data_IF_780803058907
#
_entry.id   IF_780803058907
#
_cell.length_a   1.000
_cell.length_b   1.000
_cell.length_c   1.000
_cell.angle_alpha   90.00
_cell.angle_beta   90.00
_cell.angle_gamma   90.00
#
_symmetry.space_group_name_H-M   'P 1'
#
loop_
_entity.id
_entity.type
_entity.pdbx_description
1 polymer ?
#
# COMPACT_ATOMS: atom_id res chain seq x y z
N UNK A 1 -6.49 8.29 -21.63
CA UNK A 1 -5.25 8.45 -19.88
C UNK A 1 -4.43 7.95 -20.78
N UNK A 2 -3.17 9.10 -19.99
CA UNK A 2 -1.95 8.66 -20.34
C UNK A 2 -1.49 7.85 -18.87
N UNK A 3 -0.41 7.39 -18.39
CA UNK A 3 0.13 6.34 -17.51
C UNK A 3 0.24 7.50 -16.59
N UNK A 4 0.67 8.87 -16.24
CA UNK A 4 0.81 9.89 -14.85
C UNK A 4 -1.15 9.47 -14.74
N UNK A 5 -1.97 9.75 -15.93
CA UNK A 5 -3.32 9.48 -15.03
C UNK A 5 -4.12 8.24 -14.44
N UNK A 6 -3.64 7.33 -15.07
CA UNK A 6 -3.62 5.96 -14.44
C UNK A 6 -3.38 5.83 -13.16
N UNK A 7 -1.77 6.32 -13.05
CA UNK A 7 -1.31 5.99 -11.44
C UNK A 7 -2.01 6.64 -10.48
N UNK A 8 -2.30 8.58 -10.96
CA UNK A 8 -2.57 9.50 -9.81
C UNK A 8 -4.40 8.59 -9.50
N UNK A 9 -4.56 8.45 -10.41
CA UNK A 9 -6.40 7.60 -10.10
C UNK A 9 -6.23 6.27 -9.03
N UNK A 10 -5.49 5.12 -9.38
CA UNK A 10 -4.60 4.33 -8.57
C UNK A 10 -4.62 4.56 -7.33
N UNK A 11 -3.65 5.27 -7.12
CA UNK A 11 -3.20 5.91 -5.67
C UNK A 11 -4.16 6.77 -5.04
N UNK A 12 -5.54 7.38 -5.21
CA UNK A 12 -6.70 8.17 -4.87
C UNK A 12 -7.45 6.95 -4.27
N UNK A 13 -7.84 6.49 -5.62
CA UNK A 13 -8.70 4.95 -5.24
C UNK A 13 -7.68 4.30 -3.92
N UNK A 14 -6.50 3.92 -3.85
CA UNK A 14 -5.91 3.26 -2.94
C UNK A 14 -6.33 3.70 -1.37
N UNK A 15 -5.51 5.04 -1.49
CA UNK A 15 -6.00 6.09 -0.03
C UNK A 15 -7.12 6.01 0.23
N UNK A 16 -8.51 6.20 -0.21
CA UNK A 16 -9.70 6.25 0.04
C UNK A 16 -10.06 4.59 0.32
N UNK A 17 -9.83 3.56 -0.21
CA UNK A 17 -9.83 2.14 0.68
C UNK A 17 -9.09 2.10 1.76
N UNK A 18 -7.91 2.74 2.03
CA UNK A 18 -7.06 2.61 2.67
C UNK A 18 -8.09 3.27 4.52
N UNK A 19 -8.18 4.60 3.92
CA UNK A 19 -9.35 5.83 4.99
C UNK A 19 -10.44 4.77 5.09
N UNK A 20 -11.08 4.07 4.07
CA UNK A 20 -12.25 3.37 4.85
C UNK A 20 -11.98 2.15 6.15
N UNK A 21 -10.84 1.31 5.59
CA UNK A 21 -10.11 0.60 6.44
C UNK A 21 -10.12 1.14 7.88
N UNK A 22 -9.58 2.36 8.00
CA UNK A 22 -9.29 2.75 8.90
C UNK A 22 -10.46 3.36 10.14
N UNK A 23 -11.67 3.53 8.70
CA UNK A 23 -12.95 4.10 9.64
C UNK A 23 -13.35 2.72 10.40
N UNK A 24 -13.76 1.74 9.43
CA UNK A 24 -13.86 0.01 9.61
C UNK A 24 -13.43 0.00 11.04
N UNK A 25 -11.82 0.01 11.38
CA UNK A 25 -10.91 -0.72 12.17
C UNK A 25 -11.88 -0.08 13.54
N UNK A 26 -11.93 1.31 13.46
CA UNK A 26 -12.63 2.09 14.73
C UNK A 26 -14.27 1.90 15.44
N UNK A 27 -14.73 1.28 13.86
CA UNK A 27 -16.22 0.88 14.46
C UNK A 27 -16.19 -0.54 14.70
N UNK A 28 -14.97 -1.13 14.85
CA UNK A 28 -14.68 -2.48 15.12
C UNK A 28 -15.60 -3.80 13.89
N UNK A 29 -15.56 -3.53 12.93
CA UNK A 29 -15.77 -3.94 12.00
C UNK A 29 -14.32 -4.78 11.16
N UNK A 30 -14.16 -5.84 11.53
CA UNK A 30 -13.17 -6.61 11.07
C UNK A 30 -13.56 -7.44 9.61
N UNK A 31 -14.65 -7.45 9.03
CA UNK A 31 -15.09 -8.05 7.92
C UNK A 31 -14.41 -6.49 6.79
N UNK A 32 -15.17 -5.63 7.03
CA UNK A 32 -15.24 -4.18 6.33
C UNK A 32 -13.68 -3.54 6.10
N UNK A 33 -12.75 -3.92 7.15
CA UNK A 33 -11.40 -3.32 7.47
C UNK A 33 -10.56 -4.38 6.67
N UNK A 34 -11.10 -5.75 6.39
CA UNK A 34 -10.26 -6.69 5.92
C UNK A 34 -10.27 -6.29 4.37
N UNK A 35 -11.40 -6.37 4.17
CA UNK A 35 -11.87 -6.05 2.38
C UNK A 35 -11.46 -4.74 2.23
N UNK A 36 -11.17 -3.53 2.49
CA UNK A 36 -10.83 -2.37 2.41
C UNK A 36 -9.40 -2.43 2.36
N UNK A 37 -8.31 -3.36 3.25
CA UNK A 37 -7.17 -3.38 3.20
C UNK A 37 -6.61 -4.16 1.71
N UNK A 38 -7.62 -4.76 1.52
CA UNK A 38 -7.60 -5.84 0.24
C UNK A 38 -7.86 -5.22 -1.28
N UNK A 39 -8.64 -3.66 -1.20
CA UNK A 39 -9.15 -3.01 -2.03
C UNK A 39 -7.63 -2.19 -2.07
N UNK A 40 -7.49 -1.38 -0.67
CA UNK A 40 -5.89 -0.68 -1.09
C UNK A 40 -5.06 -1.27 -1.57
N UNK A 41 -4.54 -2.42 -1.20
CA UNK A 41 -3.05 -2.67 -1.94
C UNK A 41 -3.38 -3.35 -3.64
N UNK A 42 -4.62 -3.82 -4.02
CA UNK A 42 -4.89 -4.15 -5.01
C UNK A 42 -4.70 -2.70 -6.24
N UNK A 43 -5.17 -1.83 -5.59
CA UNK A 43 -4.77 -0.45 -6.54
C UNK A 43 -3.81 -0.14 -6.22
N UNK A 44 -2.91 -0.10 -5.14
CA UNK A 44 -1.42 0.02 -5.42
C UNK A 44 -0.50 -0.42 -6.12
N UNK A 45 -0.55 -2.20 -6.49
CA UNK A 45 -0.04 -3.02 -6.94
C UNK A 45 -0.56 -2.24 -9.04
N UNK A 46 -1.80 -2.09 -8.77
CA UNK A 46 -2.24 -1.31 -10.24
C UNK A 46 -1.48 -0.28 -10.63
N UNK A 47 -1.21 1.09 -9.80
CA UNK A 47 -0.02 1.66 -9.42
C UNK A 47 1.29 1.18 -9.52
N UNK A 48 1.68 0.71 -9.13
CA UNK A 48 3.25 -0.09 -9.28
C UNK A 48 3.40 -0.55 -10.53
N UNK A 49 2.54 -1.16 -11.37
CA UNK A 49 2.66 -1.76 -12.73
C UNK A 49 2.99 -0.47 -13.75
N UNK A 50 1.76 0.41 -13.46
CA UNK A 50 1.97 1.55 -14.39
C UNK A 50 3.48 2.33 -13.90
N UNK A 51 4.04 2.32 -12.76
CA UNK A 51 5.36 2.95 -12.62
C UNK A 51 6.56 1.89 -13.17
N UNK A 52 6.29 0.89 -13.34
CA UNK A 52 7.04 -0.14 -13.85
C UNK A 52 7.08 -0.08 -15.38
N UNK A 53 6.06 0.27 -15.59
CA UNK A 53 6.46 0.84 -17.38
C UNK A 53 6.68 2.00 -17.95
N UNK A 54 6.78 3.12 -17.24
CA UNK A 54 7.10 4.47 -17.12
C UNK A 54 8.94 4.17 -16.67
N UNK A 55 9.53 3.29 -15.52
CA UNK A 55 11.04 2.72 -15.65
C UNK A 55 11.18 1.89 -16.27
N UNK A 56 11.05 1.51 -17.38
CA UNK A 56 11.55 0.27 -18.15
C UNK A 56 12.65 0.06 -17.70
N UNK A 57 13.64 0.83 -18.11
CA UNK A 57 15.11 0.69 -17.62
C UNK A 57 15.85 -0.06 -16.50
N UNK A 58 16.23 -1.06 -15.98
CA UNK A 58 16.29 -1.81 -14.53
C UNK A 58 17.28 -1.21 -13.88
N UNK A 59 18.79 -0.58 -14.70
CA UNK A 59 19.40 0.20 -14.21
C UNK A 59 18.93 1.24 -13.11
N UNK A 60 17.79 1.76 -13.62
CA UNK A 60 17.07 2.73 -12.05
C UNK A 60 16.39 2.22 -11.37
N UNK A 61 15.65 0.74 -11.72
CA UNK A 61 14.98 0.39 -10.76
C UNK A 61 15.91 -0.33 -9.64
N UNK A 62 17.21 -0.86 -9.79
CA UNK A 62 18.22 -1.70 -9.02
C UNK A 62 18.47 -0.29 -7.65
N UNK A 63 18.57 0.44 -8.24
CA UNK A 63 19.63 1.12 -7.28
C UNK A 63 18.54 1.64 -5.85
N UNK A 64 17.64 1.75 -5.96
CA UNK A 64 16.64 2.77 -4.42
C UNK A 64 15.45 1.77 -4.13
N UNK A 65 15.49 0.15 -4.99
CA UNK A 65 14.27 -0.88 -4.51
C UNK A 65 15.03 -1.50 -2.50
N UNK A 66 15.19 -0.47 -2.08
CA UNK A 66 15.51 -0.77 -0.54
C UNK A 66 14.18 -1.93 -0.20
N UNK A 67 15.14 -3.20 0.38
CA UNK A 67 13.80 -3.91 1.14
C UNK A 67 13.75 -3.31 2.95
N UNK A 68 13.30 -2.51 2.95
CA UNK A 68 12.94 -1.83 4.19
C UNK A 68 13.05 -2.96 5.58
N UNK A 69 13.48 -2.96 6.45
CA UNK A 69 13.73 -3.67 7.44
C UNK A 69 12.16 -2.91 8.58
N UNK A 70 11.25 -3.44 7.92
CA UNK A 70 10.19 -3.36 8.77
C UNK A 70 9.75 -3.71 10.29
N UNK A 71 10.28 -3.10 11.15
CA UNK A 71 10.38 -3.62 12.66
C UNK A 71 9.07 -3.86 13.10
N UNK A 72 9.02 -4.54 14.24
CA UNK A 72 7.58 -5.16 14.12
C UNK A 72 6.79 -3.88 15.05
N UNK A 73 6.33 -3.06 13.63
CA UNK A 73 5.51 -1.61 14.45
C UNK A 73 3.83 -2.57 14.89
N UNK A 74 3.48 -1.38 15.65
CA UNK A 74 1.92 -1.66 15.67
C UNK A 74 1.02 -1.71 14.43
N UNK A 75 -0.02 -2.48 14.24
CA UNK A 75 -0.92 -2.42 13.03
C UNK A 75 -1.46 -0.86 12.77
N UNK A 76 -1.49 0.41 13.64
CA UNK A 76 -2.37 1.54 13.41
C UNK A 76 -0.65 2.03 13.07
N UNK A 77 0.37 2.19 13.45
CA UNK A 77 1.25 2.84 13.24
C UNK A 77 1.59 2.75 11.64
N UNK A 78 1.40 1.24 11.27
CA UNK A 78 1.78 1.13 9.70
C UNK A 78 0.90 1.32 8.68
N UNK A 79 -0.40 1.75 9.34
CA UNK A 79 -1.83 2.74 8.33
C UNK A 79 -1.76 3.40 8.15
N UNK A 80 -0.94 4.25 9.31
CA UNK A 80 -0.52 5.68 9.32
C UNK A 80 0.77 5.79 8.29
N UNK A 81 1.37 5.45 8.32
CA UNK A 81 3.00 5.22 7.84
C UNK A 81 2.55 5.01 6.09
N UNK A 82 1.58 4.12 5.56
CA UNK A 82 1.24 4.20 4.60
C UNK A 82 0.51 4.93 3.84
N UNK A 83 -0.39 5.53 4.94
CA UNK A 83 -1.55 6.82 4.43
C UNK A 83 -0.74 7.77 4.28
N UNK A 84 0.26 8.22 5.09
CA UNK A 84 1.51 9.32 4.75
C UNK A 84 2.02 8.57 3.45
N UNK A 85 2.70 7.91 3.29
CA UNK A 85 3.74 7.50 1.56
C UNK A 85 2.74 7.48 0.68
N UNK A 86 1.19 7.17 0.52
CA UNK A 86 0.16 6.97 -0.52
C UNK A 86 0.12 8.96 -0.78
N UNK A 87 0.29 9.42 0.27
CA UNK A 87 -0.25 11.15 0.07
C UNK A 87 0.71 11.49 -0.78
N UNK A 88 2.22 11.46 -0.25
CA UNK A 88 3.25 11.82 -1.12
C UNK A 88 3.67 11.48 -2.30
N UNK A 89 3.37 9.87 -2.37
CA UNK A 89 3.35 9.76 -4.17
C UNK A 89 2.57 10.01 -4.55
N UNK A 90 1.09 10.81 -3.98
CA UNK A 90 0.00 10.97 -5.07
C UNK A 90 0.49 12.48 -5.69
N UNK A 91 0.77 13.21 -4.27
CA UNK A 91 1.23 14.92 -4.60
C UNK A 91 2.64 14.82 -5.62
N UNK A 92 3.20 14.03 -5.19
CA UNK A 92 4.86 13.75 -6.41
C UNK A 92 4.80 13.45 -7.54
N UNK A 93 3.20 12.64 -8.12
CA UNK A 93 3.60 11.98 -9.60
C UNK A 93 3.36 13.34 -10.28
N UNK A 94 3.05 14.55 -10.69
CA UNK A 94 3.07 15.70 -11.15
C UNK A 94 4.49 16.47 -11.11
N UNK A 95 5.03 16.07 -10.26
CA UNK A 95 6.81 16.80 -10.02
C UNK A 95 7.87 16.06 -10.41
N UNK A 96 7.80 14.93 -9.28
CA UNK A 96 8.92 13.90 -9.43
C UNK A 96 8.45 12.80 -9.23
N UNK A 97 8.17 12.47 -10.59
CA UNK A 97 7.56 10.46 -10.77
C UNK A 97 8.49 9.71 -10.14
N UNK A 98 9.38 9.58 -10.31
CA UNK A 98 10.85 8.47 -9.60
C UNK A 98 10.45 8.67 -8.20
N UNK A 99 10.39 9.86 -7.36
CA UNK A 99 10.14 10.00 -6.12
C UNK A 99 8.74 9.71 -5.47
N UNK A 100 7.65 9.74 -6.31
CA UNK A 100 6.63 9.17 -6.50
C UNK A 100 6.41 7.81 -6.39
N UNK A 101 7.29 6.69 -7.48
CA UNK A 101 7.61 5.31 -7.03
C UNK A 101 8.19 5.00 -5.92
N UNK A 102 8.86 5.80 -5.50
CA UNK A 102 9.52 5.34 -4.30
C UNK A 102 8.62 4.82 -3.14
N UNK A 103 7.80 6.08 -3.08
CA UNK A 103 6.45 6.30 -2.05
C UNK A 103 5.50 5.13 -2.37
N UNK A 104 5.41 5.20 -3.72
CA UNK A 104 4.34 4.42 -3.15
C UNK A 104 4.90 2.75 -3.32
N UNK A 105 6.47 2.07 -3.69
CA UNK A 105 6.79 1.01 -3.47
C UNK A 105 7.33 0.71 -2.02
N UNK A 106 7.69 1.81 -1.34
CA UNK A 106 7.62 1.68 0.43
C UNK A 106 6.62 1.44 0.69
N UNK A 107 4.72 1.74 0.44
CA UNK A 107 3.68 1.76 0.75
C UNK A 107 3.36 0.59 0.62
N UNK A 108 3.76 -0.36 0.08
CA UNK A 108 3.93 -1.39 -0.78
C UNK A 108 4.43 -2.21 0.72
N UNK A 109 5.60 -2.46 0.63
CA UNK A 109 5.83 -3.17 2.13
C UNK A 109 5.01 -2.73 3.69
N UNK A 110 4.52 -1.88 3.97
CA UNK A 110 4.23 -1.75 4.56
C UNK A 110 2.30 -2.21 4.87
N UNK A 111 1.82 -2.65 3.09
CA UNK A 111 1.03 -2.92 2.95
C UNK A 111 0.67 -4.26 2.87
N UNK A 112 2.18 -4.87 2.60
CA UNK A 112 2.37 -6.38 2.34
C UNK A 112 2.49 -7.01 3.72
N UNK A 113 3.22 -6.16 4.47
CA UNK A 113 2.99 -6.46 6.17
C UNK A 113 2.05 -6.59 6.77
N UNK A 114 1.03 -5.67 7.14
CA UNK A 114 -0.35 -5.50 7.36
C UNK A 114 -1.57 -6.60 6.64
N UNK A 115 -1.17 -6.97 5.41
CA UNK A 115 -1.88 -8.82 4.73
C UNK A 115 -1.02 -10.11 5.76
N UNK A 116 -0.07 -9.82 5.21
CA UNK A 116 0.48 -11.07 6.13
C UNK A 116 0.40 -10.92 7.87
N UNK A 117 -0.10 -9.84 8.74
CA UNK A 117 -0.01 -9.94 9.98
C UNK A 117 -2.21 -10.07 10.10
N UNK A 118 -2.75 -9.73 9.32
CA UNK A 118 -4.35 -10.67 8.93
C UNK A 118 -4.57 -12.05 8.99
N UNK A 119 -3.65 -12.49 7.97
CA UNK A 119 -4.08 -13.80 7.20
C UNK A 119 -2.59 -14.72 8.31
N UNK A 120 -1.80 -13.87 9.12
CA UNK A 120 -1.24 -14.87 10.24
C UNK A 120 -2.96 -14.97 11.38
N UNK A 121 -2.90 -14.21 12.07
CA UNK A 121 -4.18 -14.08 12.76
C UNK A 121 -5.40 -14.91 12.48
N UNK A 122 -6.13 -14.78 11.37
CA UNK A 122 -6.75 -15.61 10.78
C UNK A 122 -6.19 -17.20 11.06
N UNK A 123 -5.14 -17.74 10.92
CA UNK A 123 -4.66 -19.12 10.73
C UNK A 123 -4.68 -19.65 12.29
N UNK A 124 -4.14 -18.73 13.27
CA UNK A 124 -4.31 -18.89 14.64
C UNK A 124 -5.61 -18.89 14.97
N UNK A 125 -6.79 -18.01 14.69
CA UNK A 125 -8.26 -18.31 15.32
C UNK A 125 -9.01 -19.77 14.78
N UNK A 126 -8.20 -20.22 13.58
CA UNK A 126 -9.10 -21.60 12.95
C UNK A 126 -8.02 -22.75 13.72
N UNK A 127 -6.74 -22.51 14.23
CA UNK A 127 -5.95 -23.50 15.13
C UNK A 127 -6.84 -23.80 16.09
N UNK A 128 -7.04 -22.77 16.55
CA UNK A 128 -7.87 -22.97 18.15
C UNK A 128 -9.30 -23.48 18.04
N UNK A 129 -10.33 -23.45 17.12
CA UNK A 129 -11.28 -24.06 16.94
C UNK A 129 -11.11 -25.94 16.85
N UNK A 130 -10.03 -26.37 16.17
CA UNK A 130 -9.97 -27.49 16.25
C UNK A 130 -9.55 -28.34 17.75
#
# INVERSE_FOLDING_TARGET
>A
MSFQDKILTALKTAKNHLENSMTAKTKNNEELFKNAIWHAAAELEYALFFFSMIFENESQRQKWKANPKLKKADLNSMLNKTQELLSEAEKLVGENMLEAYKNAYLARHYMLKIQGDIAKKKREKSSKKK
#
